data_IF_558304643447
#
_entry.id   IF_558304643447
#
_cell.length_a   1.000
_cell.length_b   1.000
_cell.length_c   1.000
_cell.angle_alpha   90.00
_cell.angle_beta   90.00
_cell.angle_gamma   90.00
#
_symmetry.space_group_name_H-M   'P 1'
#
loop_
_entity.id
_entity.type
_entity.pdbx_description
1 polymer ?
#
# COMPACT_ATOMS: atom_id res chain seq x y z
N UNK A 1 -23.72 15.15 13.95
CA UNK A 1 -23.07 15.28 12.70
C UNK A 1 -21.54 14.84 12.29
N UNK A 2 -21.13 14.23 13.00
CA UNK A 2 -20.08 14.02 13.34
C UNK A 2 -20.08 12.38 12.24
N UNK A 3 -20.88 12.11 12.54
CA UNK A 3 -21.59 10.50 12.55
C UNK A 3 -21.67 10.14 10.79
N UNK A 4 -22.39 10.94 10.11
CA UNK A 4 -22.46 10.79 8.54
C UNK A 4 -21.46 11.25 7.86
N UNK A 5 -20.49 12.31 8.39
CA UNK A 5 -19.34 12.41 7.86
C UNK A 5 -18.31 11.29 7.34
N UNK A 6 -18.54 10.26 8.75
CA UNK A 6 -17.95 8.77 9.18
C UNK A 6 -18.32 7.91 7.85
N UNK A 7 -19.66 7.81 7.95
CA UNK A 7 -19.99 7.02 7.00
C UNK A 7 -19.72 7.06 5.27
N UNK A 8 -20.25 8.23 4.88
CA UNK A 8 -19.01 8.59 3.35
C UNK A 8 -17.77 8.16 3.28
N UNK A 9 -16.84 8.44 4.61
CA UNK A 9 -15.43 8.27 4.64
C UNK A 9 -15.11 6.88 4.72
N UNK A 10 -15.80 6.22 4.82
CA UNK A 10 -15.43 4.89 4.91
C UNK A 10 -16.01 4.42 3.62
N UNK A 11 -17.10 4.49 3.18
CA UNK A 11 -17.20 4.37 1.68
C UNK A 11 -16.26 4.37 0.86
N UNK A 12 -15.58 6.09 0.73
CA UNK A 12 -14.01 6.48 -0.27
C UNK A 12 -13.30 5.49 0.06
N UNK A 13 -13.05 4.93 1.35
CA UNK A 13 -11.99 4.15 1.94
C UNK A 13 -11.96 3.03 1.41
N UNK A 14 -12.86 2.27 1.46
CA UNK A 14 -13.00 0.76 0.61
C UNK A 14 -12.30 1.29 -1.11
N UNK A 15 -13.52 2.18 -1.85
CA UNK A 15 -13.05 2.20 -2.96
C UNK A 15 -11.54 2.51 -2.87
N UNK A 16 -11.20 3.66 -2.79
CA UNK A 16 -9.77 4.15 -2.73
C UNK A 16 -8.50 2.56 -2.73
N UNK A 17 -8.76 1.96 -1.12
CA UNK A 17 -8.16 0.83 -1.31
C UNK A 17 -8.09 -0.16 -1.82
N UNK A 18 -9.45 -0.33 -2.74
CA UNK A 18 -9.30 -1.60 -3.44
C UNK A 18 -8.78 -0.95 -4.59
N UNK A 19 -9.56 -0.10 -5.36
CA UNK A 19 -9.07 0.07 -6.54
C UNK A 19 -7.16 0.40 -6.17
N UNK A 20 -6.57 0.88 -5.68
CA UNK A 20 -4.80 0.75 -5.57
C UNK A 20 -4.44 -0.69 -5.13
N UNK A 21 -5.19 -0.80 -4.50
CA UNK A 21 -4.20 -2.32 -4.56
C UNK A 21 -4.77 -3.27 -5.76
N UNK A 22 -5.53 -3.22 -6.65
CA UNK A 22 -5.88 -3.97 -7.52
C UNK A 22 -4.77 -3.44 -8.78
N UNK A 23 -4.44 -2.02 -9.15
CA UNK A 23 -3.52 -2.20 -9.59
C UNK A 23 -2.03 -2.42 -9.02
N UNK A 24 -2.10 -2.46 -7.52
CA UNK A 24 -0.53 -2.90 -7.12
C UNK A 24 -0.29 -4.29 -7.15
N UNK A 25 -1.52 -5.33 -7.11
CA UNK A 25 -1.46 -6.28 -7.11
C UNK A 25 -1.20 -7.01 -8.57
N UNK A 26 -1.39 -6.07 -10.09
CA UNK A 26 -1.41 -6.37 -11.07
C UNK A 26 -0.20 -6.35 -11.25
N UNK A 27 0.66 -4.99 -10.63
CA UNK A 27 2.01 -5.07 -10.91
C UNK A 27 3.02 -5.51 -10.14
N UNK A 28 3.02 -6.11 -9.02
CA UNK A 28 3.72 -6.36 -8.05
C UNK A 28 3.39 -7.54 -7.51
N UNK A 29 2.05 -8.15 -7.76
CA UNK A 29 2.07 -9.25 -7.17
C UNK A 29 0.57 -9.34 -5.57
N UNK A 30 0.03 -10.37 -5.30
CA UNK A 30 -0.78 -10.02 -4.35
C UNK A 30 -0.18 -9.81 -3.48
N UNK A 31 0.97 -9.92 -3.10
CA UNK A 31 1.77 -9.41 -1.74
C UNK A 31 2.81 -8.28 -1.89
N UNK A 32 2.41 -7.52 -2.88
CA UNK A 32 3.07 -6.26 -2.87
C UNK A 32 4.03 -5.50 -1.73
N UNK A 33 2.75 -5.51 -0.46
CA UNK A 33 3.17 -4.73 0.37
C UNK A 33 4.65 -5.29 1.68
N UNK A 34 4.95 -6.66 0.95
CA UNK A 34 5.67 -7.31 1.59
C UNK A 34 7.03 -7.12 0.93
N UNK A 35 6.96 -5.93 -0.22
CA UNK A 35 8.05 -6.07 -0.91
C UNK A 35 8.62 -4.57 -0.20
N UNK A 36 10.01 -4.80 0.69
CA UNK A 36 10.82 -3.62 1.50
C UNK A 36 11.32 -2.55 0.25
N UNK A 37 11.55 -2.57 -1.23
CA UNK A 37 12.00 -1.98 -2.13
C UNK A 37 10.89 -1.47 -2.43
N UNK A 38 9.68 -1.44 -1.94
CA UNK A 38 8.39 -0.81 -2.37
C UNK A 38 8.28 0.24 -1.28
N UNK A 39 7.96 0.09 -0.28
CA UNK A 39 7.31 0.88 0.58
C UNK A 39 8.84 2.09 1.69
N UNK A 40 8.30 2.90 2.04
CA UNK A 40 9.20 3.35 3.22
C UNK A 40 9.23 2.93 4.89
N UNK A 41 9.97 3.59 5.46
CA UNK A 41 9.69 2.63 6.66
C UNK A 41 8.65 3.24 7.25
N UNK A 42 7.78 4.61 7.22
CA UNK A 42 6.37 4.32 7.70
C UNK A 42 5.48 3.58 7.03
N UNK A 43 5.46 3.14 6.02
CA UNK A 43 4.73 1.83 5.41
C UNK A 43 4.88 0.72 6.32
N UNK A 44 5.75 0.72 5.89
CA UNK A 44 6.68 -0.82 6.07
C UNK A 44 6.12 -0.70 8.12
N UNK A 45 6.28 -0.13 9.20
CA UNK A 45 5.89 0.17 9.95
C UNK A 45 3.96 0.00 10.00
N UNK A 46 3.56 0.22 9.22
CA UNK A 46 1.55 0.14 9.18
C UNK A 46 1.30 -1.16 8.65
N UNK A 47 2.14 -2.01 8.00
CA UNK A 47 2.03 -3.41 7.46
C UNK A 47 2.34 -4.22 8.33
N UNK A 48 3.46 -3.97 9.66
CA UNK A 48 3.65 -4.51 10.34
C UNK A 48 2.96 -4.28 11.77
N UNK A 49 2.46 -3.22 11.81
CA UNK A 49 1.15 -3.21 12.74
C UNK A 49 -0.37 -3.87 12.62
N UNK A 50 -0.40 -3.72 11.05
CA UNK A 50 -1.83 -4.42 10.50
C UNK A 50 -1.49 -5.99 11.09
N UNK A 51 -0.34 -6.31 10.66
CA UNK A 51 0.55 -7.99 10.61
C UNK A 51 -0.29 -8.03 11.94
N UNK A 52 0.35 -7.77 13.29
CA UNK A 52 0.12 -7.72 14.19
C UNK A 52 -0.94 -7.54 15.14
N UNK A 53 -1.60 -6.48 14.71
CA UNK A 53 -3.29 -6.37 15.20
C UNK A 53 -4.85 -7.54 14.69
N UNK A 54 -4.33 -8.12 13.14
CA UNK A 54 -4.19 -8.73 12.77
C UNK A 54 -4.18 -10.27 13.24
N UNK A 55 -3.51 -10.44 13.83
CA UNK A 55 -2.76 -11.58 14.50
C UNK A 55 -2.98 -12.33 12.72
N UNK A 56 -2.10 -12.04 11.94
CA UNK A 56 -1.75 -12.77 10.61
C UNK A 56 -0.88 -13.16 10.84
N UNK A 57 -0.80 -14.59 9.96
CA UNK A 57 0.24 -15.85 9.80
C UNK A 57 0.63 -15.74 8.06
N UNK A 58 2.24 -16.03 7.60
CA UNK A 58 2.73 -16.24 6.10
C UNK A 58 1.99 -16.55 5.41
N UNK A 59 0.87 -17.56 5.80
CA UNK A 59 -0.15 -18.44 5.30
C UNK A 59 -1.82 -17.52 5.15
N UNK A 60 -1.39 -16.60 5.69
CA UNK A 60 -3.11 -15.71 5.73
C UNK A 60 -3.39 -14.94 4.49
N UNK A 61 -4.96 -15.20 3.69
CA UNK A 61 -5.02 -14.16 2.42
C UNK A 61 -4.35 -12.88 2.64
N UNK A 62 -3.35 -12.62 1.06
CA UNK A 62 -3.21 -11.39 1.13
C UNK A 62 -3.95 -10.46 1.79
N UNK A 63 -5.33 -10.41 1.10
CA UNK A 63 -6.46 -9.13 1.36
C UNK A 63 -6.77 -9.30 2.56
N UNK A 64 -6.96 -10.07 4.01
CA UNK A 64 -6.41 -9.36 5.36
C UNK A 64 -5.84 -8.82 6.07
N UNK A 65 -4.52 -8.59 5.12
CA UNK A 65 -3.61 -7.33 5.55
C UNK A 65 -4.33 -5.88 4.60
N UNK A 66 -4.43 -6.41 3.63
CA UNK A 66 -5.18 -4.95 2.94
C UNK A 66 -5.92 -4.36 3.66
N UNK A 67 -7.36 -5.53 3.85
CA UNK A 67 -8.07 -4.97 4.94
C UNK A 67 -7.97 -4.46 5.71
N UNK A 68 -6.96 -4.04 6.69
CA UNK A 68 -6.38 -3.71 7.95
C UNK A 68 -5.82 -2.65 7.71
N UNK A 69 -5.02 -2.38 6.41
CA UNK A 69 -4.33 -0.80 6.63
C UNK A 69 -5.81 0.01 6.40
N UNK A 70 -5.54 1.16 7.51
CA UNK A 70 -6.67 2.55 8.05
C UNK A 70 -6.23 3.13 6.31
N UNK A 71 -7.21 4.37 6.10
CA UNK A 71 -7.55 5.02 5.34
C UNK A 71 -5.96 6.03 5.30
N UNK A 72 -5.18 6.54 6.23
CA UNK A 72 -4.12 7.27 6.51
C UNK A 72 -2.80 6.16 5.71
N UNK A 73 -2.84 5.12 5.28
CA UNK A 73 -1.65 4.36 4.93
C UNK A 73 -1.94 4.46 3.42
N UNK A 74 -3.21 4.77 2.96
CA UNK A 74 -3.38 4.52 1.63
C UNK A 74 -3.13 5.95 0.97
N UNK A 75 -3.64 7.20 2.05
CA UNK A 75 -3.27 8.68 1.39
C UNK A 75 -1.71 8.76 1.36
N UNK A 76 -1.10 8.36 2.01
CA UNK A 76 0.64 7.97 3.12
C UNK A 76 1.37 7.79 1.03
N UNK A 77 0.63 6.49 0.36
CA UNK A 77 1.15 6.15 -0.88
C UNK A 77 1.05 6.96 -1.93
N UNK A 78 0.49 8.16 -1.98
CA UNK A 78 -0.12 8.82 -2.49
C UNK A 78 1.46 10.46 -1.83
N UNK A 79 1.94 10.08 -1.34
CA UNK A 79 2.64 11.87 -0.41
C UNK A 79 3.96 11.24 -1.32
N UNK A 80 4.76 11.94 -1.83
CA UNK A 80 6.53 11.79 -1.95
C UNK A 80 7.19 10.42 -1.85
N UNK A 81 6.84 9.67 -0.70
CA UNK A 81 7.56 8.72 0.15
C UNK A 81 8.55 9.28 0.90
N UNK A 82 9.13 8.73 1.89
CA UNK A 82 10.30 8.79 2.81
C UNK A 82 11.26 7.89 2.71
N UNK A 83 11.82 7.27 4.04
CA UNK A 83 13.44 6.79 3.91
C UNK A 83 13.08 5.76 4.57
N UNK A 84 14.46 4.60 4.15
CA UNK A 84 14.64 3.46 4.95
C UNK A 84 16.18 3.05 5.27
N UNK A 85 16.18 2.52 6.15
CA UNK A 85 16.85 2.28 6.65
C UNK A 85 17.90 2.86 7.72
N UNK A 86 19.38 2.77 8.01
CA UNK A 86 19.86 3.44 8.90
C UNK A 86 21.13 4.25 8.52
N UNK A 87 21.78 5.57 8.24
CA UNK A 87 22.98 5.86 8.26
C UNK A 87 23.69 4.87 8.57
N UNK A 88 24.82 4.78 7.71
CA UNK A 88 24.87 5.19 6.70
C UNK A 88 24.26 4.90 4.85
N UNK A 89 23.67 4.17 4.91
CA UNK A 89 22.98 3.15 4.12
C UNK A 89 21.06 3.50 4.07
N UNK A 90 21.31 4.73 4.66
CA UNK A 90 19.61 5.11 4.29
C UNK A 90 19.52 5.61 3.11
N UNK A 91 17.79 4.87 2.07
CA UNK A 91 17.94 5.07 0.76
C UNK A 91 16.50 5.42 0.71
N UNK A 92 15.83 6.61 0.04
CA UNK A 92 14.62 7.17 -0.30
C UNK A 92 13.90 6.44 -1.17
N UNK A 93 12.76 6.35 -0.65
CA UNK A 93 11.64 5.89 -1.79
C UNK A 93 10.51 6.81 -2.41
N UNK A 94 10.75 7.13 -3.26
CA UNK A 94 9.74 7.74 -4.07
C UNK A 94 8.77 7.16 -4.66
N UNK A 95 7.52 7.46 -3.92
CA UNK A 95 6.02 6.57 -4.04
C UNK A 95 6.01 6.43 -5.75
N UNK A 96 5.99 7.81 -6.15
CA UNK A 96 6.03 8.50 -7.64
C UNK A 96 6.54 7.35 -8.79
N UNK A 97 8.09 7.09 -8.52
CA UNK A 97 8.79 6.06 -9.33
C UNK A 97 8.60 4.85 -9.13
N UNK A 98 8.58 4.61 -7.81
CA UNK A 98 8.65 2.90 -6.78
C UNK A 98 7.18 2.07 -7.43
N UNK A 99 6.68 3.08 -7.14
CA UNK A 99 4.67 2.31 -6.94
C UNK A 99 4.01 2.69 -8.23
N UNK A 100 3.93 3.93 -8.51
CA UNK A 100 2.76 4.56 -9.40
C UNK A 100 2.95 4.48 -10.83
N UNK A 101 4.34 4.77 -11.20
CA UNK A 101 4.61 4.89 -12.61
C UNK A 101 4.98 3.38 -13.29
N UNK A 102 5.41 2.97 -12.40
CA UNK A 102 4.96 1.22 -13.28
C UNK A 102 3.50 0.62 -13.52
N UNK A 103 3.21 0.58 -11.71
CA UNK A 103 1.59 0.34 -12.09
C UNK A 103 0.55 1.38 -12.73
N UNK A 104 0.74 2.87 -13.12
CA UNK A 104 0.22 3.28 -14.16
C UNK A 104 0.32 3.11 -15.58
N UNK A 105 1.87 3.00 -15.97
CA UNK A 105 1.84 2.57 -16.94
C UNK A 105 1.24 1.67 -18.32
N UNK A 106 0.69 2.34 -18.59
CA UNK A 106 -0.09 1.56 -19.71
C UNK A 106 0.70 0.17 -20.77
N UNK A 107 0.84 -0.68 -20.17
CA UNK A 107 1.36 -1.96 -20.70
C UNK A 107 0.86 -1.82 -22.09
N UNK A 108 1.22 -1.05 -23.04
CA UNK A 108 1.04 -1.46 -24.63
C UNK A 108 1.38 -2.97 -25.02
N UNK A 109 0.48 -3.46 -25.12
CA UNK A 109 0.91 -5.01 -25.59
C UNK A 109 1.57 -5.94 -25.06
N UNK A 110 1.49 -6.66 -24.74
CA UNK A 110 1.59 -8.52 -24.67
C UNK A 110 0.72 -9.44 -24.51
N UNK A 111 -0.42 -9.58 -25.69
CA UNK A 111 -1.07 -10.47 -25.97
C UNK A 111 -0.34 -11.37 -26.92
N UNK A 112 0.52 -12.38 -26.67
CA UNK A 112 1.10 -13.52 -27.33
C UNK A 112 -0.53 -14.64 -27.16
#
# INVERSE_FOLDING_TARGET
MAASFHHDLAIAEVVLRNAMNDRLVEQYGPRWWANEKLLDERGQNAVAKAFKDARCTAESPPGRIVAQLAMGFWVHLLEPGGFVGRPPFRARRYYDAVLWRPATSRRSGRRC
#
